data_IF_738479016150
#
_entry.id   IF_738479016150
#
_cell.length_a   1.000
_cell.length_b   1.000
_cell.length_c   1.000
_cell.angle_alpha   90.00
_cell.angle_beta   90.00
_cell.angle_gamma   90.00
#
_symmetry.space_group_name_H-M   'P 1'
#
loop_
_entity.id
_entity.type
_entity.pdbx_description
1 polymer ?
#
# COMPACT_ATOMS: atom_id res chain seq x y z
N UNK A 1 11.01 -4.82 -23.16
CA UNK A 1 11.03 -4.17 -22.02
C UNK A 1 10.22 -2.65 -21.86
N UNK A 2 10.39 -1.68 -22.29
CA UNK A 2 9.65 -0.49 -22.12
C UNK A 2 8.26 -0.66 -21.68
N UNK A 3 7.52 -1.30 -22.22
CA UNK A 3 5.69 -1.57 -21.68
C UNK A 3 6.01 -1.82 -20.21
N UNK A 4 6.48 -3.31 -20.21
CA UNK A 4 6.64 -3.95 -18.63
C UNK A 4 6.90 -2.75 -17.65
N UNK A 5 7.80 -2.19 -17.94
CA UNK A 5 8.19 -0.86 -17.19
C UNK A 5 7.53 -0.06 -16.96
N UNK A 6 6.89 0.84 -17.86
CA UNK A 6 5.84 1.48 -17.69
C UNK A 6 4.80 1.27 -16.86
N UNK A 7 4.28 0.01 -17.40
CA UNK A 7 3.74 -0.49 -16.57
C UNK A 7 3.50 -0.75 -15.22
N UNK A 8 4.82 -0.85 -14.99
CA UNK A 8 5.39 -1.14 -13.25
C UNK A 8 5.58 0.23 -12.76
N UNK A 9 6.08 1.10 -13.37
CA UNK A 9 6.14 2.58 -12.55
C UNK A 9 4.84 2.82 -12.41
N UNK A 10 3.90 3.18 -13.23
CA UNK A 10 2.35 3.33 -13.40
C UNK A 10 1.83 3.04 -12.13
N UNK A 11 2.48 1.47 -11.70
CA UNK A 11 1.82 0.68 -10.33
C UNK A 11 1.79 1.25 -8.85
N UNK A 12 3.81 1.95 -9.32
CA UNK A 12 4.16 2.30 -8.22
C UNK A 12 3.28 3.46 -8.12
N UNK A 13 3.56 4.76 -8.88
CA UNK A 13 3.32 5.86 -9.04
C UNK A 13 1.72 6.27 -8.14
N UNK A 14 0.92 5.47 -9.17
CA UNK A 14 -0.06 5.92 -9.02
C UNK A 14 -0.84 5.14 -7.53
N UNK A 15 -0.56 3.88 -7.09
CA UNK A 15 -0.72 3.38 -5.65
C UNK A 15 -0.11 4.13 -4.56
N UNK A 16 1.03 4.63 -4.91
CA UNK A 16 1.68 4.96 -3.64
C UNK A 16 1.29 6.34 -3.81
N UNK A 17 0.41 6.97 -4.48
CA UNK A 17 -0.47 8.38 -4.59
C UNK A 17 -1.43 8.16 -3.18
N UNK A 18 -2.35 7.36 -4.10
CA UNK A 18 -3.51 6.52 -3.43
C UNK A 18 -3.36 6.02 -2.10
N UNK A 19 -2.09 5.72 -1.77
CA UNK A 19 -1.94 4.99 -0.44
C UNK A 19 -1.16 6.38 0.25
N UNK A 20 -0.57 7.73 -0.30
CA UNK A 20 -0.02 8.65 0.78
C UNK A 20 -1.73 9.74 1.22
N UNK A 21 -2.96 9.46 0.19
CA UNK A 21 -3.75 9.71 0.57
C UNK A 21 -4.58 9.10 1.79
N UNK A 22 -4.76 7.45 2.04
CA UNK A 22 -4.95 7.04 2.88
C UNK A 22 -4.45 6.70 4.05
N UNK A 23 -2.95 7.10 4.06
CA UNK A 23 -2.37 7.09 5.29
C UNK A 23 -2.50 8.56 6.28
N UNK A 24 -2.68 9.71 4.94
CA UNK A 24 -3.14 10.74 5.83
C UNK A 24 -3.93 11.16 6.39
N UNK A 25 -5.43 10.32 5.89
CA UNK A 25 -6.61 9.96 6.46
C UNK A 25 -6.53 9.54 7.79
N UNK A 26 -5.50 8.46 7.79
CA UNK A 26 -5.35 7.31 9.06
C UNK A 26 -5.10 7.99 9.97
N UNK A 27 -4.14 8.76 9.53
CA UNK A 27 -3.32 9.53 10.65
C UNK A 27 -3.72 10.76 11.14
N UNK A 28 -4.52 11.10 10.07
CA UNK A 28 -5.40 11.99 10.99
C UNK A 28 -6.69 11.50 12.14
N UNK A 29 -6.75 10.68 11.62
CA UNK A 29 -8.25 9.71 12.38
C UNK A 29 -7.19 9.02 13.77
N UNK A 30 -6.00 8.56 13.47
CA UNK A 30 -5.66 8.01 14.54
C UNK A 30 -5.17 9.05 15.58
N UNK A 31 -4.46 10.46 15.52
CA UNK A 31 -4.52 11.62 16.34
C UNK A 31 -5.77 12.07 16.94
N UNK A 32 -6.60 12.34 16.42
CA UNK A 32 -7.83 12.51 16.84
C UNK A 32 -8.25 11.30 17.57
N UNK A 33 -8.39 10.55 17.52
CA UNK A 33 -9.04 9.34 18.63
C UNK A 33 -7.93 9.61 19.32
N UNK A 34 -6.45 9.45 19.31
CA UNK A 34 -5.66 9.46 20.80
C UNK A 34 -5.88 10.89 21.52
N UNK A 35 -6.26 11.94 20.60
CA UNK A 35 -5.50 13.43 21.27
C UNK A 35 -6.76 14.08 20.98
N UNK A 36 -8.16 13.73 21.85
CA UNK A 36 -9.34 14.09 21.31
C UNK A 36 -9.46 15.81 21.49
N UNK A 37 -8.62 16.59 22.57
CA UNK A 37 -8.70 18.18 22.76
C UNK A 37 -7.75 18.87 21.82
N UNK A 38 -6.81 17.80 21.27
CA UNK A 38 -5.89 18.95 20.66
C UNK A 38 -6.68 18.90 18.73
N UNK A 39 -6.87 20.07 18.41
CA UNK A 39 -7.93 19.88 17.03
C UNK A 39 -6.93 20.76 16.00
N UNK A 40 -5.58 20.37 16.39
CA UNK A 40 -4.79 21.23 15.21
C UNK A 40 -3.64 20.63 14.72
N UNK A 41 -3.90 19.59 13.95
CA UNK A 41 -2.91 18.82 12.79
C UNK A 41 -2.89 20.18 11.72
N UNK A 42 -1.57 21.19 12.32
CA UNK A 42 -1.52 21.92 10.87
C UNK A 42 0.08 22.81 11.81
N UNK A 43 0.63 21.81 12.37
CA UNK A 43 2.37 22.17 12.82
C UNK A 43 2.98 21.91 11.48
N UNK A 44 4.37 22.21 11.44
CA UNK A 44 5.39 21.71 10.64
C UNK A 44 5.92 20.17 11.29
N UNK A 45 5.64 20.17 12.16
CA UNK A 45 6.48 19.05 12.46
C UNK A 45 5.48 17.88 12.28
N UNK A 46 4.25 17.95 12.44
CA UNK A 46 3.23 16.79 11.58
C UNK A 46 3.35 16.35 10.09
N UNK A 47 3.55 17.61 9.67
CA UNK A 47 4.04 17.02 7.98
C UNK A 47 5.40 16.61 8.16
N UNK A 48 6.03 16.52 8.68
CA UNK A 48 7.66 15.67 8.89
C UNK A 48 7.14 14.48 8.66
N UNK A 49 6.50 14.46 9.71
CA UNK A 49 6.00 13.17 10.68
C UNK A 49 5.83 11.91 9.81
N UNK A 50 4.74 12.52 9.45
CA UNK A 50 3.88 12.14 7.82
C UNK A 50 4.83 11.91 6.48
N UNK A 51 5.51 12.51 6.45
CA UNK A 51 6.74 12.34 5.29
C UNK A 51 7.90 11.60 5.64
N UNK A 52 8.36 11.26 7.30
CA UNK A 52 9.32 10.15 7.35
C UNK A 52 8.56 8.85 7.24
N UNK A 53 7.25 8.80 7.91
CA UNK A 53 6.61 7.70 8.17
C UNK A 53 6.44 6.99 6.25
N UNK A 54 5.89 7.86 5.42
CA UNK A 54 5.61 7.54 4.22
C UNK A 54 6.78 7.05 3.67
N UNK A 55 7.89 8.15 3.79
CA UNK A 55 9.40 7.25 3.48
C UNK A 55 9.77 5.89 3.66
N UNK A 56 9.41 5.90 4.95
CA UNK A 56 9.88 4.27 5.82
C UNK A 56 8.90 3.19 5.01
N UNK A 57 7.92 3.58 4.81
CA UNK A 57 6.64 2.41 4.19
C UNK A 57 6.68 2.07 2.16
N UNK A 58 7.47 3.36 2.14
CA UNK A 58 7.48 3.61 0.47
C UNK A 58 8.53 2.35 -0.09
N UNK A 59 9.27 1.51 0.86
CA UNK A 59 10.37 0.67 -0.29
C UNK A 59 9.36 -0.96 -0.14
N UNK A 60 8.48 -0.72 1.16
CA UNK A 60 7.78 -1.86 1.19
C UNK A 60 6.52 -1.58 0.07
N UNK A 61 6.29 -0.46 -0.22
CA UNK A 61 5.24 -0.56 -1.21
C UNK A 61 5.99 -0.72 -2.81
N UNK A 62 7.10 -0.38 -2.77
CA UNK A 62 8.08 -0.86 -4.05
C UNK A 62 7.87 -2.31 -4.27
N UNK A 63 8.51 -3.19 -3.31
CA UNK A 63 8.37 -4.43 -3.28
C UNK A 63 6.75 -5.19 -3.25
N UNK A 64 5.67 -3.94 -2.68
CA UNK A 64 4.18 -4.60 -2.95
C UNK A 64 3.87 -4.75 -4.49
N UNK A 65 3.94 -3.27 -4.99
CA UNK A 65 4.28 -3.26 -6.46
C UNK A 65 4.87 -4.42 -7.54
N UNK A 66 5.66 -4.61 -7.04
CA UNK A 66 6.59 -5.70 -8.05
C UNK A 66 5.77 -7.24 -7.52
N UNK A 67 5.60 -7.40 -6.13
CA UNK A 67 4.56 -8.78 -5.81
C UNK A 67 3.33 -8.67 -7.11
N UNK A 68 2.90 -7.60 -7.00
CA UNK A 68 1.19 -7.55 -7.75
C UNK A 68 1.67 -7.38 -9.49
N UNK A 69 2.68 -7.08 -9.70
CA UNK A 69 3.32 -7.51 -11.02
C UNK A 69 3.64 -8.73 -11.55
N UNK A 70 4.37 -9.36 -10.55
CA UNK A 70 4.58 -10.74 -11.02
C UNK A 70 3.23 -11.42 -10.79
N UNK A 71 2.42 -11.32 -9.60
CA UNK A 71 0.99 -11.48 -10.08
C UNK A 71 0.14 -11.95 -11.41
N UNK A 72 0.30 -10.39 -11.22
CA UNK A 72 -0.38 -10.45 -12.86
C UNK A 72 -0.03 -10.86 -14.26
N UNK A 73 1.79 -11.23 -13.70
CA UNK A 73 2.36 -11.93 -14.87
C UNK A 73 2.24 -13.77 -14.71
N UNK A 74 2.15 -14.07 -13.41
CA UNK A 74 2.48 -15.63 -13.67
C UNK A 74 0.64 -16.04 -13.21
N UNK A 75 -0.24 -15.68 -13.00
CA UNK A 75 -1.28 -16.19 -12.34
C UNK A 75 -2.37 -16.09 -14.28
N UNK A 76 -1.86 -15.55 -15.32
CA UNK A 76 -2.51 -14.95 -16.74
C UNK A 76 -3.97 -14.22 -16.01
N UNK A 77 -5.20 -14.37 -16.63
CA UNK A 77 -6.22 -13.46 -16.91
C UNK A 77 -6.85 -13.83 -16.32
N UNK A 78 -6.87 -14.87 -15.49
CA UNK A 78 -7.63 -15.03 -14.39
C UNK A 78 -7.57 -14.44 -13.05
N UNK A 79 -8.36 -13.27 -12.33
CA UNK A 79 -8.53 -12.25 -11.09
C UNK A 79 -8.18 -12.68 -10.33
N UNK A 80 -9.06 -14.03 -9.97
CA UNK A 80 -8.95 -14.72 -8.67
C UNK A 80 -7.96 -15.35 -8.39
N UNK A 81 -7.28 -15.94 -9.28
CA UNK A 81 -5.99 -16.32 -8.80
C UNK A 81 -4.97 -15.80 -8.78
N UNK A 82 -4.67 -14.63 -9.65
CA UNK A 82 -4.15 -13.21 -9.40
C UNK A 82 -4.36 -12.36 -7.73
N UNK A 83 -5.16 -12.40 -7.17
CA UNK A 83 -5.49 -11.84 -5.86
C UNK A 83 -5.45 -12.62 -5.10
N UNK A 84 -5.29 -13.94 -5.30
CA UNK A 84 -5.11 -14.86 -4.17
C UNK A 84 -3.33 -15.11 -3.96
N UNK A 85 -2.87 -14.86 -5.43
CA UNK A 85 -1.31 -15.16 -4.90
C UNK A 85 -0.96 -13.74 -4.36
N UNK A 86 -1.21 -12.87 -5.24
CA UNK A 86 -1.01 -11.65 -4.84
C UNK A 86 -1.26 -11.19 -3.20
N UNK A 87 -2.22 -11.17 -2.00
CA UNK A 87 -2.56 -11.44 -0.96
C UNK A 87 -1.85 -12.33 -0.63
N UNK A 88 -1.53 -13.38 -0.61
CA UNK A 88 -1.13 -14.47 -0.07
C UNK A 88 0.50 -14.16 0.34
N UNK A 89 1.19 -13.31 -0.89
CA UNK A 89 2.69 -13.34 -0.70
C UNK A 89 2.42 -11.76 0.21
N UNK A 90 1.58 -11.01 -0.10
CA UNK A 90 1.84 -9.65 0.63
C UNK A 90 1.59 -9.95 2.22
N UNK A 91 0.68 -11.22 2.95
CA UNK A 91 0.53 -11.50 3.89
C UNK A 91 1.76 -11.56 4.58
N UNK A 92 2.75 -12.73 4.12
CA UNK A 92 3.77 -13.36 4.11
C UNK A 92 4.87 -12.20 4.18
N UNK A 93 4.81 -11.16 3.59
CA UNK A 93 5.81 -9.84 4.14
C UNK A 93 5.55 -9.42 5.18
N UNK A 94 4.04 -8.90 5.52
CA UNK A 94 3.80 -8.46 6.48
C UNK A 94 4.19 -9.09 7.51
N UNK A 95 3.90 -10.47 7.77
CA UNK A 95 4.06 -11.22 8.74
C UNK A 95 5.44 -11.33 9.10
N UNK A 96 6.44 -11.26 8.25
CA UNK A 96 8.02 -11.33 8.30
C UNK A 96 8.11 -10.13 8.91
N UNK A 97 7.71 -8.94 8.14
CA UNK A 97 8.13 -7.43 8.79
C UNK A 97 7.77 -7.00 9.92
N UNK A 98 6.13 -8.15 10.62
CA UNK A 98 6.00 -7.81 11.90
C UNK A 98 7.00 -8.47 12.96
N UNK A 99 7.25 -9.62 12.37
CA UNK A 99 7.78 -10.01 13.18
C UNK A 99 9.03 -9.75 13.48
N UNK A 100 10.18 -9.12 12.36
CA UNK A 100 11.11 -8.41 12.67
C UNK A 100 11.35 -7.09 13.25
N UNK A 101 10.29 -6.24 12.80
CA UNK A 101 10.62 -4.98 13.60
C UNK A 101 9.86 -4.97 15.27
N UNK A 102 8.64 -6.04 14.77
CA UNK A 102 7.68 -5.82 16.74
C UNK A 102 7.05 -4.47 16.49
N UNK A 103 6.85 -3.24 15.58
CA UNK A 103 6.42 -2.42 15.64
C UNK A 103 4.75 -2.88 15.21
N UNK A 104 3.85 -2.20 15.51
CA UNK A 104 2.02 -2.37 15.16
C UNK A 104 2.30 -1.37 13.97
N UNK A 105 2.89 -0.31 13.74
CA UNK A 105 2.64 0.62 12.60
C UNK A 105 2.83 -0.34 11.29
N UNK A 106 3.45 -1.39 11.15
CA UNK A 106 3.82 -2.20 9.89
C UNK A 106 2.68 -2.72 9.71
N UNK A 107 1.83 -3.14 10.56
CA UNK A 107 0.32 -3.21 10.18
C UNK A 107 -0.15 -2.27 8.87
N UNK A 108 -0.39 -1.25 8.69
CA UNK A 108 -0.47 -0.46 8.31
C UNK A 108 -0.34 -0.88 6.64
N UNK A 109 0.75 -1.30 6.18
CA UNK A 109 0.97 -1.86 4.63
C UNK A 109 -0.70 -2.72 4.61
N UNK A 110 -1.27 -3.48 5.64
CA UNK A 110 -2.25 -4.15 5.02
C UNK A 110 -3.28 -3.52 3.96
N UNK A 111 -3.76 -2.03 4.70
CA UNK A 111 -4.26 -1.04 3.45
C UNK A 111 -3.60 -1.20 2.14
N UNK A 112 -2.01 -1.30 2.01
CA UNK A 112 -1.86 -1.39 0.66
C UNK A 112 -2.23 -2.63 -0.18
N UNK A 113 -2.86 -3.94 0.70
CA UNK A 113 -3.53 -5.10 0.18
C UNK A 113 -4.61 -4.54 -0.50
N UNK A 114 -5.34 -4.16 0.42
CA UNK A 114 -6.65 -3.70 0.20
C UNK A 114 -6.69 -2.85 -1.19
N UNK A 115 -5.80 -1.83 -1.14
CA UNK A 115 -5.91 -0.60 -2.27
C UNK A 115 -5.58 -1.47 -3.58
N UNK A 116 -4.28 -1.95 -3.59
CA UNK A 116 -3.68 -2.72 -4.39
C UNK A 116 -5.08 -4.30 -4.89
N UNK A 117 -5.96 -4.79 -4.34
CA UNK A 117 -6.73 -5.61 -4.55
C UNK A 117 -8.11 -5.03 -5.18
N UNK A 118 -8.14 -3.72 -4.79
CA UNK A 118 -9.25 -3.22 -5.31
C UNK A 118 -9.37 -2.68 -6.78
N UNK A 119 -7.83 -2.14 -6.63
CA UNK A 119 -7.42 -1.72 -8.43
C UNK A 119 -6.94 -2.79 -9.18
N UNK A 120 -7.26 -3.92 -8.81
CA UNK A 120 -6.70 -5.07 -9.13
C UNK A 120 -8.17 -5.41 -10.13
N UNK A 121 -9.27 -5.65 -8.93
CA UNK A 121 -10.71 -5.85 -9.43
C UNK A 121 -11.67 -4.80 -10.54
N UNK A 122 -11.41 -3.73 -9.89
CA UNK A 122 -11.52 -3.16 -11.53
C UNK A 122 -11.13 -2.80 -13.29
N UNK A 123 -9.86 -3.17 -12.40
CA UNK A 123 -9.27 -3.21 -13.92
C UNK A 123 -9.97 -4.45 -14.71
N UNK A 124 -9.99 -5.71 -13.83
CA UNK A 124 -10.82 -6.49 -14.41
C UNK A 124 -12.05 -6.57 -15.05
N UNK A 125 -12.79 -6.11 -14.26
CA UNK A 125 -14.23 -5.85 -14.63
C UNK A 125 -14.44 -5.05 -15.67
N UNK A 126 -13.61 -4.34 -16.62
CA UNK A 126 -13.31 -3.01 -17.57
C UNK A 126 -12.72 -3.61 -18.85
N UNK A 127 -12.52 -5.18 -18.75
CA UNK A 127 -11.82 -5.96 -19.74
C UNK A 127 -13.03 -7.10 -20.17
N UNK A 128 -13.61 -7.20 -19.54
CA UNK A 128 -14.89 -8.52 -19.04
C UNK A 128 -16.24 -8.23 -19.80
#
# INVERSE_FOLDING_TARGET
MERASKELMMNIVVISILLSVVYGFLFIYLDKLLNPDTYYMSSPGDFVLFTLTFLVVYPAHIVMSLLSFMAARFAGNNVTTRLIAFNGMGFVLIGVLYYALREPLVLLILFSLLVFSAAAAFHARRTS
#
